data_IF_859312970513
#
_entry.id   IF_859312970513
#
_cell.length_a   1.000
_cell.length_b   1.000
_cell.length_c   1.000
_cell.angle_alpha   90.00
_cell.angle_beta   90.00
_cell.angle_gamma   90.00
#
_symmetry.space_group_name_H-M   'P 1'
#
loop_
_entity.id
_entity.type
_entity.pdbx_description
1 polymer ?
#
# COMPACT_ATOMS: atom_id res chain seq x y z
N UNK A 1 -18.69 -10.61 -21.46
CA UNK A 1 -17.18 -10.23 -21.32
C UNK A 1 -16.11 -11.15 -21.65
N UNK A 2 -15.26 -11.08 -22.79
CA UNK A 2 -13.93 -11.80 -22.44
C UNK A 2 -12.94 -11.47 -21.76
N UNK A 3 -11.85 -12.00 -20.79
CA UNK A 3 -10.69 -11.51 -19.85
C UNK A 3 -9.86 -11.30 -21.09
N UNK A 4 -8.70 -10.79 -20.63
CA UNK A 4 -7.69 -10.34 -21.73
C UNK A 4 -7.06 -11.71 -22.05
N UNK A 5 -7.79 -12.80 -22.33
CA UNK A 5 -7.00 -14.09 -22.40
C UNK A 5 -7.70 -14.58 -24.07
N UNK A 6 -7.98 -13.72 -24.54
CA UNK A 6 -8.57 -13.84 -26.03
C UNK A 6 -7.32 -13.57 -26.58
N UNK A 7 -7.28 -14.46 -28.03
CA UNK A 7 -6.13 -14.50 -28.72
C UNK A 7 -6.33 -13.83 -29.83
N UNK A 8 -5.70 -13.04 -30.32
CA UNK A 8 -6.08 -12.88 -31.41
C UNK A 8 -5.52 -13.48 -32.91
N UNK A 9 -6.49 -13.57 -33.60
CA UNK A 9 -7.10 -14.23 -34.67
C UNK A 9 -5.54 -14.39 -35.88
N UNK A 10 -4.58 -13.14 -35.61
CA UNK A 10 -3.43 -13.72 -36.16
C UNK A 10 -2.03 -14.53 -35.31
N UNK A 11 -2.45 -14.96 -34.55
CA UNK A 11 -1.22 -15.74 -33.70
C UNK A 11 -1.33 -16.87 -34.12
N UNK A 12 -0.02 -17.50 -35.06
CA UNK A 12 0.70 -18.24 -35.09
C UNK A 12 1.24 -19.39 -34.78
N UNK A 13 1.71 -18.77 -33.41
CA UNK A 13 2.93 -19.56 -32.95
C UNK A 13 1.83 -21.14 -31.98
N UNK A 14 2.70 -21.83 -32.40
CA UNK A 14 2.23 -23.64 -31.43
C UNK A 14 2.15 -23.02 -29.93
N UNK A 15 1.05 -23.41 -29.12
CA UNK A 15 0.51 -22.99 -28.16
C UNK A 15 -0.58 -23.22 -27.52
N UNK A 16 -0.84 -23.33 -26.75
CA UNK A 16 -2.12 -23.52 -25.60
C UNK A 16 -2.97 -22.39 -25.87
N UNK A 17 -4.11 -22.00 -26.03
CA UNK A 17 -4.37 -20.67 -25.76
C UNK A 17 -5.99 -20.61 -25.37
N UNK A 18 -6.38 -20.33 -24.27
CA UNK A 18 -7.66 -20.23 -23.47
C UNK A 18 -8.24 -19.07 -23.54
N UNK A 19 -9.56 -19.21 -23.66
CA UNK A 19 -10.42 -17.84 -23.55
C UNK A 19 -11.32 -18.22 -22.48
N UNK A 20 -11.41 -17.98 -21.05
CA UNK A 20 -12.39 -18.29 -20.52
C UNK A 20 -13.74 -16.95 -20.71
N UNK A 21 -14.79 -17.72 -20.38
CA UNK A 21 -16.30 -17.07 -20.38
C UNK A 21 -16.72 -17.23 -18.94
N UNK A 22 -17.07 -16.06 -18.70
CA UNK A 22 -17.26 -15.43 -16.80
C UNK A 22 -18.67 -16.40 -16.71
N UNK A 23 -19.15 -16.37 -17.88
CA UNK A 23 -21.27 -16.57 -17.64
C UNK A 23 -20.92 -18.07 -17.53
N UNK A 24 -20.04 -19.25 -17.55
CA UNK A 24 -19.97 -20.40 -17.10
C UNK A 24 -19.99 -20.50 -15.55
N UNK A 25 -20.27 -20.91 -14.80
CA UNK A 25 -20.13 -20.87 -12.92
C UNK A 25 -18.73 -21.92 -12.97
N UNK A 26 -17.65 -21.12 -12.43
CA UNK A 26 -16.74 -21.63 -11.89
C UNK A 26 -16.52 -22.30 -10.93
N UNK A 27 -16.65 -23.80 -10.53
CA UNK A 27 -16.05 -24.61 -9.34
C UNK A 27 -14.71 -24.33 -8.80
N UNK A 28 -15.08 -24.07 -7.68
CA UNK A 28 -13.50 -23.80 -6.98
C UNK A 28 -12.57 -24.15 -7.09
N UNK A 29 -11.36 -23.79 -7.36
CA UNK A 29 -10.27 -24.79 -7.86
C UNK A 29 -9.75 -24.92 -6.33
N UNK A 30 -8.55 -25.87 -6.31
CA UNK A 30 -7.74 -25.66 -5.31
C UNK A 30 -6.59 -24.91 -5.19
N UNK A 31 -6.29 -24.33 -4.03
CA UNK A 31 -5.31 -23.34 -4.06
C UNK A 31 -3.95 -23.91 -4.19
N UNK A 32 -2.66 -22.52 -4.51
CA UNK A 32 -1.49 -22.86 -4.61
C UNK A 32 -0.47 -21.87 -3.88
N UNK A 33 0.55 -22.14 -3.87
CA UNK A 33 1.63 -20.84 -3.26
C UNK A 33 0.98 -19.87 -4.34
N UNK A 34 1.41 -18.94 -3.92
CA UNK A 34 1.09 -17.33 -4.27
C UNK A 34 2.37 -16.82 -4.06
N UNK A 35 2.57 -16.08 -5.49
CA UNK A 35 3.77 -15.47 -5.54
C UNK A 35 3.92 -13.62 -5.58
N UNK A 36 4.75 -13.04 -4.78
CA UNK A 36 4.37 -11.61 -5.24
C UNK A 36 5.55 -10.68 -5.60
N UNK A 37 5.23 -9.60 -5.92
CA UNK A 37 6.65 -9.14 -6.70
C UNK A 37 6.52 -7.56 -5.73
N UNK A 38 7.58 -7.40 -4.92
CA UNK A 38 7.15 -5.62 -4.34
C UNK A 38 8.02 -4.80 -4.82
N UNK A 39 7.54 -3.77 -5.46
CA UNK A 39 8.72 -2.82 -5.94
C UNK A 39 8.81 -1.63 -4.96
N UNK A 40 9.92 -1.16 -5.00
CA UNK A 40 9.95 -0.26 -4.13
C UNK A 40 11.08 0.72 -4.25
N UNK A 41 11.18 2.24 -3.47
CA UNK A 41 12.19 2.92 -3.83
C UNK A 41 13.49 2.62 -2.45
N UNK A 42 14.87 2.58 -3.12
CA UNK A 42 15.75 2.19 -2.37
C UNK A 42 16.43 3.35 -1.95
N UNK A 43 16.54 3.31 -0.50
CA UNK A 43 17.72 4.19 -0.19
C UNK A 43 19.28 4.06 -0.17
N UNK A 44 19.75 5.17 0.09
CA UNK A 44 21.69 5.21 0.47
C UNK A 44 22.06 3.99 1.24
N UNK A 45 21.23 3.33 2.34
CA UNK A 45 21.30 2.38 3.11
C UNK A 45 20.82 1.12 2.48
N UNK A 46 20.06 0.53 1.49
CA UNK A 46 19.86 -0.39 0.70
C UNK A 46 20.83 -1.06 -0.02
N UNK A 47 20.44 -2.37 -0.35
CA UNK A 47 21.49 -3.09 -0.63
C UNK A 47 21.42 -3.58 -2.28
N UNK A 48 20.51 -3.43 -2.81
CA UNK A 48 19.58 -3.68 -3.96
C UNK A 48 20.48 -2.41 -5.33
N UNK A 49 20.97 -3.37 -6.32
CA UNK A 49 20.88 -2.71 -7.54
C UNK A 49 19.69 -1.85 -8.31
N UNK A 50 19.77 -1.02 -8.33
CA UNK A 50 18.57 -0.03 -9.15
C UNK A 50 17.84 -1.10 -10.18
N UNK A 51 16.56 -1.07 -10.38
CA UNK A 51 16.04 -1.14 -12.16
C UNK A 51 16.58 -2.30 -12.47
N UNK A 52 17.57 -3.59 -12.17
CA UNK A 52 18.01 -4.21 -12.79
C UNK A 52 17.75 -5.76 -11.58
N UNK A 53 18.38 -5.48 -10.23
CA UNK A 53 18.40 -6.63 -9.60
C UNK A 53 16.89 -7.15 -8.97
N UNK A 54 16.53 -8.17 -9.15
CA UNK A 54 15.80 -8.92 -9.01
C UNK A 54 16.15 -10.04 -7.38
N UNK A 55 16.17 -9.75 -6.23
CA UNK A 55 15.85 -10.73 -5.11
C UNK A 55 14.89 -11.44 -4.76
N UNK A 56 14.88 -13.07 -5.12
CA UNK A 56 14.10 -13.85 -5.21
C UNK A 56 13.77 -14.59 -4.07
N UNK A 57 12.65 -14.92 -3.80
CA UNK A 57 12.20 -15.99 -2.84
C UNK A 57 12.59 -15.25 -1.16
N UNK A 58 12.34 -13.82 -0.76
CA UNK A 58 12.91 -13.37 0.03
C UNK A 58 12.12 -14.17 1.35
N UNK A 59 12.27 -14.22 2.61
CA UNK A 59 11.15 -15.20 3.64
C UNK A 59 11.16 -14.27 5.34
N UNK A 60 11.20 -12.76 4.80
CA UNK A 60 10.82 -12.14 6.01
C UNK A 60 11.45 -10.88 5.51
N UNK A 61 10.78 -10.10 6.05
CA UNK A 61 10.53 -8.39 6.88
C UNK A 61 12.01 -8.05 6.52
N UNK A 62 13.30 -8.79 7.36
CA UNK A 62 14.68 -8.13 7.47
C UNK A 62 15.29 -8.19 6.00
N UNK A 63 15.02 -9.48 5.57
CA UNK A 63 15.57 -9.00 3.70
C UNK A 63 14.93 -8.04 2.78
N UNK A 64 14.16 -7.13 2.77
CA UNK A 64 13.18 -6.27 2.31
C UNK A 64 13.96 -4.62 2.99
N UNK A 65 14.39 -4.88 4.60
CA UNK A 65 15.13 -4.04 5.31
C UNK A 65 16.62 -4.01 4.65
N UNK A 66 17.40 -4.88 4.00
CA UNK A 66 18.89 -5.14 4.00
C UNK A 66 18.34 -4.37 2.41
N UNK A 67 17.76 -4.91 1.14
CA UNK A 67 17.50 -4.18 0.05
C UNK A 67 17.36 -2.71 -0.25
N UNK A 68 15.93 -2.51 0.27
CA UNK A 68 15.32 -0.89 0.35
C UNK A 68 16.09 -0.14 1.15
N UNK A 69 16.43 -0.65 2.35
CA UNK A 69 16.57 0.35 3.60
C UNK A 69 16.07 0.46 4.35
N UNK A 70 16.55 0.23 5.66
CA UNK A 70 14.84 0.40 6.99
C UNK A 70 14.35 1.43 7.07
N UNK A 71 13.07 1.25 7.33
CA UNK A 71 11.80 2.06 7.73
C UNK A 71 11.67 2.40 6.30
N UNK A 72 12.18 2.36 5.06
CA UNK A 72 11.56 2.73 3.46
C UNK A 72 9.86 1.86 3.31
N UNK A 73 9.28 2.90 2.92
CA UNK A 73 8.30 2.08 2.39
C UNK A 73 7.45 0.51 2.03
N UNK A 74 8.85 -0.03 1.03
CA UNK A 74 8.72 -1.16 0.78
C UNK A 74 9.38 -2.00 1.71
N UNK A 75 9.75 -1.73 2.69
CA UNK A 75 10.26 -2.43 4.45
C UNK A 75 9.60 -2.80 4.81
N UNK A 76 7.96 -1.41 5.11
CA UNK A 76 7.27 -1.45 6.10
C UNK A 76 5.88 -2.12 5.29
N UNK A 77 6.10 -1.86 4.07
CA UNK A 77 5.08 -3.34 3.15
C UNK A 77 5.31 -4.55 3.35
N UNK A 78 6.83 -5.04 3.23
CA UNK A 78 6.81 -5.81 3.68
C UNK A 78 6.64 -6.81 4.83
N UNK A 79 6.93 -5.98 6.37
CA UNK A 79 6.32 -6.12 7.33
C UNK A 79 5.21 -6.46 7.35
N UNK A 80 3.96 -5.69 6.75
CA UNK A 80 2.76 -6.06 6.93
C UNK A 80 2.37 -7.25 6.00
N UNK A 81 2.91 -7.22 4.97
CA UNK A 81 3.22 -8.29 4.15
C UNK A 81 3.20 -9.74 5.13
N UNK A 82 4.27 -9.87 5.41
CA UNK A 82 4.86 -10.98 6.61
C UNK A 82 4.23 -11.29 7.59
N UNK A 83 3.61 -9.89 8.01
CA UNK A 83 2.79 -10.36 9.65
C UNK A 83 1.38 -11.12 9.04
N UNK A 84 0.89 -10.81 8.32
CA UNK A 84 -0.93 -11.31 7.46
C UNK A 84 0.21 -12.90 7.26
N UNK A 85 0.90 -13.23 5.98
CA UNK A 85 1.36 -14.14 6.13
C UNK A 85 2.75 -14.82 5.75
N UNK A 86 3.47 -15.27 6.96
CA UNK A 86 4.82 -15.81 7.37
C UNK A 86 5.27 -16.10 6.25
N UNK A 87 5.00 -17.31 5.62
CA UNK A 87 5.30 -18.03 4.72
C UNK A 87 4.96 -17.53 3.30
N UNK A 88 4.72 -16.40 3.21
CA UNK A 88 4.10 -15.46 1.83
C UNK A 88 6.15 -15.77 0.73
N UNK A 89 5.71 -15.92 -0.84
CA UNK A 89 6.99 -15.77 -1.94
C UNK A 89 6.55 -14.79 -2.16
N UNK A 90 7.98 -13.93 -2.26
CA UNK A 90 7.72 -12.28 -2.19
C UNK A 90 9.25 -12.40 -2.83
N UNK A 91 9.28 -12.29 -3.63
CA UNK A 91 10.59 -11.22 -4.63
C UNK A 91 10.52 -9.48 -4.36
N UNK A 92 12.00 -9.20 -4.45
CA UNK A 92 11.93 -7.71 -4.48
C UNK A 92 12.78 -7.43 -5.61
N UNK A 93 12.11 -5.86 -5.81
CA UNK A 93 12.86 -5.25 -7.25
C UNK A 93 13.13 -3.90 -6.38
N UNK A 94 14.54 -3.45 -6.74
CA UNK A 94 14.62 -1.55 -6.22
C UNK A 94 14.09 -0.67 -7.50
N UNK A 95 13.90 -0.01 -7.05
CA UNK A 95 13.70 1.22 -8.04
C UNK A 95 14.52 2.92 -7.82
N UNK A 96 15.16 3.30 -8.32
CA UNK A 96 16.11 4.33 -7.95
C UNK A 96 15.17 5.24 -7.33
N UNK A 97 15.48 6.12 -6.48
CA UNK A 97 14.87 7.92 -6.17
C UNK A 97 14.89 8.24 -6.64
N UNK A 98 13.90 9.48 -6.72
CA UNK A 98 13.52 10.20 -8.01
C UNK A 98 14.71 11.27 -7.22
N UNK A 99 15.45 12.37 -8.44
CA UNK A 99 16.23 13.25 -8.11
C UNK A 99 15.54 14.70 -7.72
N UNK A 100 14.68 14.42 -6.75
CA UNK A 100 13.63 15.43 -5.95
C UNK A 100 13.64 15.92 -4.82
N UNK A 101 12.82 16.25 -4.16
CA UNK A 101 12.88 16.67 -2.50
C UNK A 101 11.94 15.89 -1.52
N UNK A 102 13.20 15.77 -0.23
CA UNK A 102 12.20 14.74 0.89
C UNK A 102 11.30 15.61 1.53
N UNK A 103 10.08 14.93 1.46
CA UNK A 103 9.07 15.75 2.52
C UNK A 103 9.51 15.83 3.99
N UNK A 104 8.99 17.21 4.16
CA UNK A 104 9.55 17.50 5.61
C UNK A 104 8.58 18.60 6.47
N UNK A 105 8.39 18.16 7.88
CA UNK A 105 7.24 19.49 8.80
C UNK A 105 7.98 19.54 10.28
N UNK A 106 7.67 19.96 10.83
CA UNK A 106 7.81 20.26 12.14
C UNK A 106 7.09 20.21 13.38
N UNK A 107 7.88 19.94 14.39
CA UNK A 107 6.89 20.56 16.02
C UNK A 107 7.50 21.52 16.81
N UNK A 108 7.09 22.64 16.60
CA UNK A 108 7.92 24.33 17.11
C UNK A 108 6.98 23.84 18.56
N UNK A 109 8.04 24.20 19.58
CA UNK A 109 7.69 24.46 21.07
C UNK A 109 7.81 25.81 21.13
N UNK A 110 6.64 26.84 21.87
CA UNK A 110 6.97 27.85 22.25
C UNK A 110 6.61 27.52 24.29
N UNK A 111 7.16 28.82 24.87
CA UNK A 111 6.54 28.36 26.18
C UNK A 111 6.91 30.18 26.13
N UNK A 112 5.67 30.78 27.28
CA UNK A 112 5.40 32.16 27.70
C UNK A 112 4.83 32.07 29.03
N UNK A 113 5.56 32.81 30.28
CA UNK A 113 6.86 32.20 30.91
C UNK A 113 6.73 30.71 31.26
N UNK A 114 8.09 30.85 32.21
CA UNK A 114 8.33 29.21 32.21
C UNK A 114 7.25 28.31 32.73
N UNK A 115 7.04 26.69 32.55
CA UNK A 115 6.46 26.07 33.12
C UNK A 115 6.29 25.51 34.47
N UNK A 116 5.09 25.55 34.94
CA UNK A 116 5.27 25.92 36.29
C UNK A 116 4.49 24.31 36.98
N UNK A 117 3.75 23.74 36.08
CA UNK A 117 3.38 22.86 36.25
C UNK A 117 3.84 21.74 35.20
N UNK A 118 3.49 20.68 35.03
CA UNK A 118 4.03 19.34 33.96
C UNK A 118 2.76 19.14 32.95
N UNK A 119 3.36 19.06 31.98
CA UNK A 119 2.29 19.35 30.76
C UNK A 119 2.71 18.04 29.37
N UNK A 120 1.44 16.97 29.47
CA UNK A 120 1.93 15.69 28.79
C UNK A 120 1.52 16.25 27.04
N UNK A 121 1.98 15.93 25.97
CA UNK A 121 1.94 16.28 25.09
C UNK A 121 2.19 14.61 24.00
N UNK A 122 1.00 14.33 23.06
CA UNK A 122 0.77 13.18 22.40
C UNK A 122 1.17 13.03 21.55
N UNK A 123 1.98 12.51 20.51
CA UNK A 123 3.10 12.52 19.44
C UNK A 123 2.55 11.72 18.49
N UNK A 124 2.47 11.65 17.50
CA UNK A 124 2.37 10.49 16.69
C UNK A 124 2.97 11.22 14.86
N UNK A 125 3.79 10.06 14.48
CA UNK A 125 4.62 10.31 13.62
C UNK A 125 4.10 8.77 12.38
N UNK A 126 3.84 9.15 11.36
CA UNK A 126 3.35 7.54 11.24
C UNK A 126 2.34 6.47 11.58
N UNK A 127 1.65 7.16 12.51
CA UNK A 127 0.80 6.37 13.64
C UNK A 127 1.43 6.46 14.40
N UNK A 128 2.81 6.09 15.27
CA UNK A 128 3.74 5.44 15.73
C UNK A 128 3.23 6.68 16.85
N UNK A 129 2.60 6.29 18.51
CA UNK A 129 2.84 7.51 19.24
C UNK A 129 3.62 7.16 20.32
N UNK A 130 3.46 8.41 20.84
CA UNK A 130 4.07 8.93 22.37
C UNK A 130 3.60 10.11 23.22
N UNK A 131 3.80 9.86 24.10
CA UNK A 131 3.44 10.43 25.37
C UNK A 131 5.18 11.29 25.72
N UNK A 132 4.88 12.53 25.92
CA UNK A 132 6.35 13.58 26.34
C UNK A 132 5.86 13.90 27.19
N UNK A 133 6.61 14.37 28.39
CA UNK A 133 6.00 14.86 29.54
C UNK A 133 7.00 16.29 29.40
N UNK A 134 6.68 17.50 29.70
CA UNK A 134 7.48 18.71 29.63
C UNK A 134 7.04 19.59 31.21
N UNK A 135 8.14 19.18 32.09
CA UNK A 135 8.42 19.41 33.32
C UNK A 135 8.45 20.64 33.24
N UNK A 136 8.18 20.91 34.68
CA UNK A 136 8.98 22.44 35.27
C UNK A 136 10.17 22.83 35.20
N UNK A 137 10.55 23.70 34.76
CA UNK A 137 11.79 24.09 34.59
C UNK A 137 12.64 23.40 33.61
N UNK A 138 12.48 22.97 32.65
CA UNK A 138 12.84 21.99 31.21
C UNK A 138 12.72 23.37 30.27
N UNK A 139 13.46 23.77 29.84
CA UNK A 139 13.64 24.34 28.17
C UNK A 139 12.86 23.73 27.18
N UNK A 140 12.41 24.55 26.51
CA UNK A 140 11.78 23.98 24.75
C UNK A 140 13.19 23.12 24.35
N UNK A 141 14.01 23.80 24.20
CA UNK A 141 15.54 22.37 24.08
C UNK A 141 15.35 21.44 24.05
N UNK A 142 14.92 21.18 25.48
CA UNK A 142 15.32 19.85 26.49
C UNK A 142 14.27 18.89 26.10
N UNK A 143 12.84 19.65 25.58
CA UNK A 143 11.94 18.11 25.31
C UNK A 143 11.45 18.61 23.91
N UNK A 144 12.36 19.50 22.89
CA UNK A 144 12.48 18.85 21.90
C UNK A 144 13.32 17.42 21.27
N UNK A 145 14.34 17.86 22.54
CA UNK A 145 15.03 16.46 22.74
C UNK A 145 14.78 14.99 22.86
N UNK A 146 14.05 15.30 24.18
CA UNK A 146 13.11 14.14 24.51
C UNK A 146 12.20 13.55 23.33
N UNK A 147 11.82 14.12 22.43
CA UNK A 147 10.67 13.57 21.58
C UNK A 147 11.77 13.14 20.39
N UNK A 148 12.40 14.00 19.96
CA UNK A 148 13.80 13.44 18.96
C UNK A 148 14.31 11.76 19.17
N UNK A 149 14.63 12.15 20.35
CA UNK A 149 15.68 11.06 21.31
C UNK A 149 14.86 9.42 21.17
N UNK A 150 13.35 9.88 21.71
CA UNK A 150 12.20 8.61 21.31
C UNK A 150 12.48 8.27 19.82
N UNK A 151 11.58 9.10 19.02
CA UNK A 151 11.60 8.57 17.64
C UNK A 151 12.68 8.30 17.04
N UNK A 152 13.89 8.61 17.08
CA UNK A 152 15.70 7.69 16.81
C UNK A 152 15.84 6.66 17.15
N UNK A 153 15.10 6.15 18.26
CA UNK A 153 15.18 4.96 19.11
C UNK A 153 14.37 3.76 18.39
N UNK A 154 13.40 4.37 17.75
CA UNK A 154 12.57 3.28 16.87
C UNK A 154 13.01 3.70 14.99
N UNK A 155 13.70 4.05 15.10
CA UNK A 155 14.10 5.07 13.32
C UNK A 155 13.82 3.68 12.58
N UNK A 156 14.07 2.63 12.67
CA UNK A 156 13.99 1.69 11.25
C UNK A 156 12.75 1.23 11.33
N UNK A 157 11.77 1.43 12.45
CA UNK A 157 9.86 1.08 11.95
C UNK A 157 9.25 2.84 11.52
N UNK A 158 10.31 3.66 11.06
CA UNK A 158 9.76 5.20 11.08
C UNK A 158 10.50 5.04 9.28
N UNK A 159 9.40 5.41 8.56
CA UNK A 159 9.40 6.24 7.11
C UNK A 159 10.43 7.96 7.11
N UNK A 160 10.85 8.20 8.32
CA UNK A 160 11.14 9.29 8.50
C UNK A 160 12.64 9.32 9.49
N UNK A 161 13.85 10.52 9.38
CA UNK A 161 14.64 10.80 10.42
C UNK A 161 13.52 12.02 10.86
N UNK A 162 13.90 12.05 12.68
CA UNK A 162 14.18 12.57 13.33
C UNK A 162 14.80 13.62 14.07
N UNK A 163 15.30 14.86 13.89
CA UNK A 163 15.93 15.75 14.67
C UNK A 163 15.36 16.71 15.37
N UNK A 164 16.28 17.75 16.43
CA UNK A 164 15.70 18.39 17.54
C UNK A 164 16.77 19.46 17.17
N UNK A 165 16.57 21.07 17.23
CA UNK A 165 16.81 22.16 17.26
C UNK A 165 16.51 23.52 17.75
N UNK A 166 17.19 23.61 18.84
CA UNK A 166 16.46 25.25 19.52
C UNK A 166 14.67 25.10 19.85
N UNK A 167 14.51 23.91 20.08
CA UNK A 167 12.71 23.94 20.45
C UNK A 167 11.89 23.78 19.37
N UNK A 168 12.71 23.49 18.47
CA UNK A 168 12.16 22.90 16.75
C UNK A 168 12.42 21.14 17.23
N UNK A 169 11.77 20.46 16.40
CA UNK A 169 11.87 19.11 15.94
C UNK A 169 11.56 18.83 14.71
N UNK A 170 12.45 18.69 14.03
CA UNK A 170 12.66 18.32 12.60
C UNK A 170 12.51 17.05 12.22
N UNK A 171 11.63 16.89 11.65
CA UNK A 171 11.00 15.47 10.93
C UNK A 171 10.86 15.60 9.20
N UNK A 172 11.81 14.66 8.82
CA UNK A 172 11.99 14.48 7.48
C UNK A 172 12.12 13.17 6.48
N UNK A 173 11.71 12.89 5.28
CA UNK A 173 11.10 11.82 4.97
C UNK A 173 12.93 10.97 4.52
N UNK A 174 12.67 9.99 4.47
CA UNK A 174 14.27 9.46 4.74
C UNK A 174 14.70 9.37 3.07
N UNK A 175 13.94 9.37 2.07
CA UNK A 175 14.29 9.23 0.98
C UNK A 175 13.21 10.74 0.25
N UNK A 176 13.96 11.16 -1.58
CA UNK A 176 13.24 11.95 -1.96
C UNK A 176 11.68 11.48 -2.66
N UNK A 177 11.00 12.24 -3.12
CA UNK A 177 9.43 11.88 -3.61
C UNK A 177 8.08 11.93 -3.06
N UNK A 178 7.12 11.68 -3.48
CA UNK A 178 5.90 12.12 -3.56
C UNK A 178 5.51 11.53 -2.29
N UNK A 179 5.74 10.47 -2.29
CA UNK A 179 5.55 9.21 -1.01
C UNK A 179 5.39 9.95 0.39
N UNK A 180 6.37 10.72 0.43
CA UNK A 180 7.30 11.58 2.11
C UNK A 180 5.78 12.02 2.42
N UNK A 181 4.93 12.80 1.12
CA UNK A 181 3.81 13.52 1.80
C UNK A 181 2.72 13.05 2.39
N UNK A 182 3.08 11.43 2.18
CA UNK A 182 1.71 10.60 3.31
C UNK A 182 2.15 10.49 4.41
N UNK A 183 3.51 10.52 4.80
CA UNK A 183 3.87 10.52 6.28
C UNK A 183 3.22 11.59 7.12
N UNK A 184 2.44 11.04 8.49
CA UNK A 184 1.19 12.12 9.10
C UNK A 184 1.99 12.62 10.48
N UNK A 185 2.01 13.50 10.49
CA UNK A 185 2.28 14.06 11.93
C UNK A 185 1.23 15.00 12.97
N UNK A 186 1.34 14.36 14.19
CA UNK A 186 0.04 15.11 14.73
C UNK A 186 0.85 15.18 16.63
N UNK A 187 0.47 16.34 16.89
CA UNK A 187 0.39 16.30 18.01
C UNK A 187 -1.03 17.15 19.05
N UNK A 188 -1.00 16.37 20.00
CA UNK A 188 -2.41 16.88 21.18
C UNK A 188 -1.72 17.43 22.17
N UNK A 189 -2.45 17.78 22.93
CA UNK A 189 -2.46 18.42 24.54
C UNK A 189 -2.95 17.38 25.46
N UNK A 190 -2.55 16.53 26.07
CA UNK A 190 -3.71 15.97 27.50
C UNK A 190 -4.61 17.18 28.17
N UNK A 191 -5.90 16.80 27.67
CA UNK A 191 -6.74 17.59 28.30
C UNK A 191 -7.11 17.66 29.73
N UNK A 192 -6.08 17.26 30.78
CA UNK A 192 -5.89 17.57 31.92
C UNK A 192 -5.14 18.88 32.58
N UNK A 193 -4.64 19.52 31.69
CA UNK A 193 -3.63 20.86 32.83
C UNK A 193 -4.14 22.16 31.85
N UNK A 194 -4.25 22.86 32.74
CA UNK A 194 -3.46 24.07 32.85
C UNK A 194 -2.22 24.44 33.32
N UNK A 195 -1.44 25.34 32.88
CA UNK A 195 -1.41 26.84 31.88
C UNK A 195 -1.24 26.20 30.79
N UNK A 196 -1.85 27.06 29.70
CA UNK A 196 -1.96 27.60 28.84
C UNK A 196 -0.57 28.08 27.96
N UNK A 197 0.60 28.02 28.78
CA UNK A 197 1.79 28.50 28.74
C UNK A 197 2.86 27.24 27.61
N UNK A 198 2.35 26.58 27.79
CA UNK A 198 3.10 25.27 27.31
C UNK A 198 2.44 24.82 25.63
N UNK A 199 2.91 25.32 24.95
CA UNK A 199 2.70 25.06 23.52
C UNK A 199 3.86 24.28 22.81
N UNK A 200 2.68 23.50 22.02
CA UNK A 200 3.49 22.84 20.44
C UNK A 200 2.73 22.33 19.94
N UNK A 201 2.92 22.95 18.36
CA UNK A 201 2.67 23.32 17.21
C UNK A 201 2.88 22.29 15.93
N UNK A 202 2.61 21.49 15.02
CA UNK A 202 3.00 20.72 14.40
C UNK A 202 2.88 21.53 12.72
N UNK A 203 3.75 21.60 12.03
CA UNK A 203 3.46 22.56 10.66
C UNK A 203 2.48 22.47 10.12
N UNK A 204 1.75 20.75 10.11
CA UNK A 204 0.78 20.37 9.46
C UNK A 204 -0.04 18.75 9.74
N UNK A 205 -0.37 18.33 9.23
CA UNK A 205 -1.43 17.15 9.59
C UNK A 205 -0.47 15.76 9.22
N UNK A 206 0.56 16.29 7.81
CA UNK A 206 1.47 15.74 7.03
C UNK A 206 2.82 16.24 6.59
N UNK A 207 3.43 15.70 6.32
CA UNK A 207 4.66 16.33 5.86
C UNK A 207 4.56 17.22 4.36
N UNK A 208 4.91 17.82 4.37
CA UNK A 208 5.02 18.60 2.87
C UNK A 208 6.69 18.81 1.97
N UNK A 209 6.21 19.00 0.74
CA UNK A 209 7.20 19.39 0.08
C UNK A 209 8.39 18.29 -0.24
N UNK A 210 7.70 16.89 -0.84
CA UNK A 210 8.30 16.14 -1.33
C UNK A 210 7.91 15.77 -2.88
N UNK A 211 8.69 16.13 -3.76
CA UNK A 211 8.51 15.86 -5.01
C UNK A 211 9.19 14.88 -5.84
N UNK A 212 8.21 14.64 -7.46
CA UNK A 212 8.81 13.84 -7.97
C UNK A 212 8.49 12.23 -7.55
N UNK A 213 7.96 11.58 -8.35
CA UNK A 213 7.99 10.13 -8.17
C UNK A 213 9.09 9.44 -9.25
N UNK A 214 9.30 8.12 -8.57
CA UNK A 214 10.27 7.03 -9.18
C UNK A 214 10.07 6.67 -10.31
N UNK A 215 10.64 6.40 -11.63
CA UNK A 215 10.40 5.64 -12.86
C UNK A 215 10.53 4.14 -12.57
N UNK A 216 9.72 3.29 -12.70
CA UNK A 216 9.07 1.92 -12.24
C UNK A 216 9.36 1.27 -13.72
N UNK A 217 9.29 2.06 -15.00
CA UNK A 217 9.20 1.46 -16.20
C UNK A 217 10.11 0.26 -16.72
N UNK A 218 11.57 0.56 -16.10
CA UNK A 218 12.87 -0.27 -16.44
C UNK A 218 12.47 -1.34 -15.05
N UNK A 219 12.77 -1.28 -14.28
CA UNK A 219 12.73 -2.60 -12.91
C UNK A 219 11.34 -3.11 -13.50
N UNK A 220 9.96 -2.79 -13.91
CA UNK A 220 8.70 -3.90 -14.34
C UNK A 220 9.24 -4.12 -15.67
N UNK A 221 10.00 -3.72 -16.78
CA UNK A 221 10.86 -4.14 -17.56
C UNK A 221 11.75 -5.57 -16.99
N UNK A 222 12.34 -5.48 -16.18
CA UNK A 222 13.09 -6.34 -15.86
C UNK A 222 12.56 -7.78 -15.21
N UNK A 223 11.26 -7.26 -14.29
CA UNK A 223 10.35 -8.75 -14.42
C UNK A 223 9.76 -9.13 -15.65
N UNK A 224 9.77 -8.46 -16.34
CA UNK A 224 8.88 -9.25 -17.31
C UNK A 224 8.55 -10.39 -17.80
N UNK A 225 9.91 -11.37 -17.53
CA UNK A 225 9.96 -12.89 -17.90
C UNK A 225 9.45 -13.88 -16.95
N UNK A 226 9.31 -13.28 -15.66
CA UNK A 226 8.56 -13.47 -14.60
C UNK A 226 6.99 -13.53 -14.37
N UNK A 227 6.61 -14.79 -13.97
CA UNK A 227 5.05 -14.54 -13.55
C UNK A 227 4.81 -14.95 -12.04
N UNK A 228 4.27 -13.34 -11.92
CA UNK A 228 3.72 -12.95 -10.17
C UNK A 228 2.32 -13.37 -9.83
N UNK A 229 1.52 -13.73 -9.56
CA UNK A 229 0.54 -13.84 -8.65
C UNK A 229 -0.13 -12.23 -8.59
N UNK A 230 0.46 -11.49 -7.73
CA UNK A 230 0.41 -10.01 -7.46
C UNK A 230 1.91 -9.13 -7.65
N UNK A 231 1.58 -8.12 -7.78
CA UNK A 231 2.99 -6.98 -8.18
C UNK A 231 1.93 -6.09 -6.96
N UNK A 232 2.74 -5.64 -6.08
CA UNK A 232 3.00 -5.04 -4.73
C UNK A 232 3.60 -4.13 -5.57
N UNK A 233 3.28 -2.43 -5.96
CA UNK A 233 4.21 -1.24 -6.34
C UNK A 233 3.63 -0.41 -5.21
N UNK A 234 4.87 0.06 -4.54
CA UNK A 234 4.80 0.74 -3.29
C UNK A 234 5.99 2.52 -3.46
N UNK A 235 6.19 2.38 -4.89
CA UNK A 235 7.19 3.38 -5.58
C UNK A 235 5.89 4.55 -6.09
N UNK A 236 6.01 6.21 -5.28
CA UNK A 236 5.01 7.04 -4.97
C UNK A 236 3.84 6.88 -3.83
N UNK A 237 2.58 7.33 -3.43
CA UNK A 237 1.85 7.28 -2.46
C UNK A 237 0.66 7.77 -2.76
N UNK A 238 -0.27 8.57 -1.94
CA UNK A 238 -1.58 8.99 -2.28
C UNK A 238 -1.36 9.61 -3.28
N UNK A 239 -0.82 10.62 -3.51
CA UNK A 239 -1.00 11.63 -4.65
C UNK A 239 -0.86 11.07 -5.89
N UNK A 240 -0.08 10.05 -6.19
CA UNK A 240 0.14 9.09 -7.28
C UNK A 240 -0.64 8.27 -7.84
N UNK A 241 -1.93 7.61 -6.87
CA UNK A 241 -2.75 6.77 -6.98
C UNK A 241 -4.41 7.76 -7.35
N UNK A 242 -4.11 8.91 -6.74
CA UNK A 242 -5.15 9.60 -6.88
C UNK A 242 -4.76 10.84 -8.20
N UNK A 243 -3.81 10.56 -8.93
CA UNK A 243 -3.95 11.14 -10.36
C UNK A 243 -4.31 10.05 -11.35
N UNK A 244 -5.00 10.42 -11.99
CA UNK A 244 -5.46 10.25 -13.54
C UNK A 244 -4.83 10.38 -14.78
N UNK A 245 -2.99 9.80 -14.48
CA UNK A 245 -2.55 10.11 -15.41
C UNK A 245 -1.70 8.68 -16.19
N UNK A 246 -1.51 8.99 -17.29
CA UNK A 246 -0.91 7.88 -18.16
C UNK A 246 0.81 7.41 -17.55
N UNK A 247 1.09 7.91 -16.75
CA UNK A 247 2.29 7.89 -16.19
C UNK A 247 2.51 7.43 -14.89
N UNK A 248 0.86 7.51 -13.87
CA UNK A 248 0.92 7.38 -12.76
C UNK A 248 1.11 5.81 -12.46
N UNK A 249 1.49 5.52 -11.20
CA UNK A 249 2.32 4.08 -10.48
C UNK A 249 0.95 3.12 -11.00
N UNK A 250 -0.68 3.09 -10.62
CA UNK A 250 -1.42 1.99 -11.43
C UNK A 250 -1.35 1.93 -12.84
N UNK A 251 -1.24 2.77 -13.08
CA UNK A 251 -1.21 2.95 -15.07
C UNK A 251 -0.48 2.12 -15.24
N UNK A 252 0.85 2.25 -14.99
CA UNK A 252 2.21 1.87 -15.74
C UNK A 252 2.31 0.25 -15.52
N UNK A 253 1.42 0.02 -13.62
CA UNK A 253 1.40 -1.70 -13.53
C UNK A 253 0.34 -2.30 -14.22
N UNK A 254 -1.03 -1.29 -14.78
CA UNK A 254 -2.16 -1.95 -15.31
C UNK A 254 -1.14 -2.46 -16.82
N UNK A 255 -0.49 -1.46 -17.52
CA UNK A 255 0.15 -1.86 -18.51
C UNK A 255 0.69 -2.76 -18.77
N UNK A 256 2.15 -2.82 -17.76
CA UNK A 256 2.46 -4.25 -17.59
C UNK A 256 1.48 -5.15 -17.55
N UNK A 257 0.83 -5.81 -16.86
CA UNK A 257 -0.18 -6.62 -16.18
C UNK A 257 -1.39 -6.79 -17.51
N UNK A 258 -1.32 -5.77 -18.39
CA UNK A 258 -2.43 -5.73 -19.55
C UNK A 258 -1.36 -6.41 -21.21
N UNK A 259 0.09 -6.14 -21.07
CA UNK A 259 1.03 -6.70 -21.79
C UNK A 259 1.31 -8.17 -21.60
N UNK A 260 1.07 -8.75 -20.31
CA UNK A 260 1.68 -9.72 -20.31
C UNK A 260 0.37 -10.94 -19.59
N UNK A 261 -0.85 -10.30 -19.14
CA UNK A 261 -2.01 -10.97 -19.33
C UNK A 261 -2.49 -11.43 -20.26
N UNK A 262 -1.79 -11.71 -21.51
CA UNK A 262 -2.38 -12.26 -23.11
C UNK A 262 -2.60 -13.78 -22.97
N UNK A 263 -3.60 -14.08 -24.18
CA UNK A 263 -3.23 -15.73 -24.18
C UNK A 263 -1.57 -16.11 -24.63
N UNK A 264 -1.35 -15.30 -25.18
CA UNK A 264 0.17 -15.75 -25.74
C UNK A 264 1.07 -15.51 -24.97
N UNK A 265 1.09 -14.74 -24.04
CA UNK A 265 2.47 -14.68 -22.90
C UNK A 265 1.46 -15.05 -21.68
N UNK A 266 0.56 -15.24 -21.32
CA UNK A 266 -0.10 -16.24 -20.05
C UNK A 266 0.52 -16.19 -18.90
N UNK A 267 0.89 -15.01 -18.17
CA UNK A 267 1.08 -14.59 -17.53
C UNK A 267 0.11 -13.74 -16.33
N UNK A 268 -0.86 -14.73 -16.00
CA UNK A 268 -2.11 -14.02 -15.22
C UNK A 268 -1.50 -13.02 -13.86
N UNK A 269 -1.58 -12.21 -13.40
CA UNK A 269 -1.32 -11.07 -12.96
C UNK A 269 -2.11 -10.23 -12.19
N UNK A 270 -1.98 -9.78 -10.77
CA UNK A 270 -2.89 -8.94 -10.49
C UNK A 270 -2.33 -8.06 -9.49
N UNK A 271 -2.87 -6.60 -9.21
CA UNK A 271 -1.96 -5.58 -9.00
C UNK A 271 -3.09 -5.27 -7.12
N UNK A 272 -2.41 -4.70 -6.70
CA UNK A 272 -2.95 -4.32 -5.41
C UNK A 272 -1.94 -2.69 -5.12
N UNK A 273 -3.07 -2.04 -4.96
CA UNK A 273 -2.64 -0.33 -4.46
C UNK A 273 -3.27 0.25 -2.73
N UNK A 274 -2.70 0.10 -2.10
CA UNK A 274 -2.96 1.02 -0.74
C UNK A 274 -3.18 2.64 -0.81
N UNK A 275 -3.99 2.94 -0.17
CA UNK A 275 -4.51 4.41 -0.35
C UNK A 275 -4.88 4.84 1.14
N UNK A 276 -4.50 5.61 1.82
CA UNK A 276 -4.99 6.18 3.20
C UNK A 276 -5.35 7.80 3.09
N UNK A 277 -6.08 8.15 1.60
CA UNK A 277 -6.13 9.57 1.22
C UNK A 277 -7.86 9.21 1.58
N UNK A 278 -8.43 10.59 0.51
CA UNK A 278 -9.53 10.82 1.03
C UNK A 278 -10.77 9.72 -0.58
N UNK A 279 -12.38 9.32 0.01
CA UNK A 279 -12.86 8.72 -0.86
C UNK A 279 -12.38 9.33 -2.22
N UNK A 280 -12.86 10.37 -2.28
CA UNK A 280 -13.37 11.43 -3.50
C UNK A 280 -11.90 10.98 -4.34
N UNK A 281 -10.31 11.13 -3.90
CA UNK A 281 -9.34 10.92 -4.20
C UNK A 281 -9.25 9.31 -5.09
N UNK A 282 -9.57 8.88 -4.21
CA UNK A 282 -9.13 6.94 -4.84
C UNK A 282 -10.71 6.63 -5.58
N UNK A 283 -11.61 7.53 -6.16
CA UNK A 283 -12.64 7.18 -6.90
C UNK A 283 -12.15 7.96 -8.02
N UNK A 284 -11.35 9.15 -8.35
CA UNK A 284 -10.94 9.50 -9.26
C UNK A 284 -9.70 8.45 -9.87
N UNK A 285 -8.62 7.95 -9.04
CA UNK A 285 -7.97 7.08 -9.54
C UNK A 285 -8.34 5.71 -10.11
N UNK A 286 -9.54 5.37 -9.09
CA UNK A 286 -9.89 3.93 -9.53
C UNK A 286 -10.89 4.27 -10.97
N UNK A 287 -11.72 5.23 -10.98
CA UNK A 287 -12.30 5.56 -12.25
C UNK A 287 -10.95 5.56 -13.73
N UNK A 288 -10.14 5.98 -13.71
CA UNK A 288 -9.06 6.08 -14.77
C UNK A 288 -8.54 4.52 -14.69
N UNK A 289 -8.16 4.04 -14.11
CA UNK A 289 -7.69 2.43 -13.67
C UNK A 289 -8.87 1.76 -14.87
N UNK A 290 -9.84 1.24 -13.78
CA UNK A 290 -10.94 0.72 -14.38
C UNK A 290 -10.93 -0.52 -15.04
N UNK A 291 -10.29 -1.59 -14.02
CA UNK A 291 -9.35 -2.60 -14.58
C UNK A 291 -9.77 -3.92 -13.49
N UNK A 292 -9.96 -5.05 -14.10
CA UNK A 292 -10.29 -6.41 -13.11
C UNK A 292 -9.32 -6.81 -12.08
N UNK A 293 -7.88 -6.32 -12.81
CA UNK A 293 -6.57 -7.15 -12.41
C UNK A 293 -6.27 -5.90 -11.35
N UNK A 294 -6.56 -5.12 -11.04
CA UNK A 294 -6.01 -4.07 -9.92
C UNK A 294 -7.02 -3.69 -8.86
N UNK A 295 -7.00 -3.39 -8.01
CA UNK A 295 -7.36 -3.24 -6.33
C UNK A 295 -7.02 -1.89 -5.88
N UNK A 296 -7.72 -0.88 -5.66
CA UNK A 296 -7.24 0.15 -4.81
C UNK A 296 -8.02 -0.36 -2.81
N UNK A 297 -6.93 -0.79 -2.36
CA UNK A 297 -7.56 -0.87 -0.57
C UNK A 297 -7.36 0.44 -0.16
N UNK A 298 -8.67 1.15 0.30
CA UNK A 298 -8.74 2.36 1.04
C UNK A 298 -9.12 2.63 2.71
N UNK A 299 -7.88 2.88 3.55
CA UNK A 299 -7.71 3.26 4.67
C UNK A 299 -7.76 4.28 4.78
N UNK A 300 -9.37 5.08 5.05
CA UNK A 300 -9.79 6.27 4.74
C UNK A 300 -9.06 7.20 5.87
N UNK A 301 -8.30 8.15 5.44
CA UNK A 301 -7.71 8.89 6.33
C UNK A 301 -6.74 8.40 7.78
N UNK A 302 -6.28 7.25 6.74
CA UNK A 302 -5.00 6.23 7.56
C UNK A 302 -3.94 7.06 8.05
N UNK A 303 -3.06 6.49 9.79
CA UNK A 303 -2.07 7.17 9.65
C UNK A 303 -0.94 6.18 9.13
N UNK A 304 -0.86 4.97 8.89
CA UNK A 304 -0.55 4.49 8.02
C UNK A 304 0.11 4.35 6.79
N UNK A 305 1.10 4.45 5.88
CA UNK A 305 1.31 4.65 4.73
C UNK A 305 0.63 4.07 4.29
N UNK A 306 0.76 4.34 2.41
CA UNK A 306 -0.32 3.45 1.58
C UNK A 306 0.85 2.20 1.17
N UNK A 307 1.48 2.13 1.55
CA UNK A 307 2.53 1.23 1.42
C UNK A 307 2.31 0.02 2.17
N UNK A 308 1.79 0.09 3.51
CA UNK A 308 1.40 -0.45 4.74
C UNK A 308 0.29 -1.49 4.60
N UNK A 309 -0.71 -0.58 3.75
CA UNK A 309 -2.09 -1.15 3.45
C UNK A 309 -2.26 -1.96 2.64
N UNK A 310 -1.43 -1.58 1.35
CA UNK A 310 -1.08 -2.25 0.42
C UNK A 310 -0.31 -3.68 0.70
N UNK A 311 0.25 -3.63 1.75
CA UNK A 311 1.22 -5.57 2.11
C UNK A 311 0.31 -5.61 3.05
N UNK A 312 -0.66 -5.62 3.97
CA UNK A 312 -1.20 -6.04 4.41
C UNK A 312 -2.92 -7.03 3.49
N UNK A 313 -3.15 -6.38 2.51
CA UNK A 313 -3.88 -6.42 1.41
C UNK A 313 -3.39 -7.58 1.16
N UNK A 314 -2.28 -7.35 0.20
CA UNK A 314 -1.49 -8.24 -0.36
C UNK A 314 -1.24 -9.78 0.25
N UNK A 315 -0.80 -9.38 1.66
CA UNK A 315 -0.52 -10.65 2.44
C UNK A 315 -1.83 -11.58 2.78
N UNK A 316 -2.65 -10.80 3.28
CA UNK A 316 -3.90 -11.39 3.58
C UNK A 316 -4.62 -12.01 1.98
N UNK A 317 -4.12 -11.54 1.25
CA UNK A 317 -4.91 -12.11 0.19
C UNK A 317 -3.45 -13.91 -0.16
N UNK A 318 -2.93 -13.25 -0.40
CA UNK A 318 -2.06 -14.81 -0.54
C UNK A 318 -2.27 -15.81 0.41
N UNK A 319 -2.58 -15.27 1.67
CA UNK A 319 -2.87 -16.34 3.04
C UNK A 319 -3.93 -16.71 2.80
N UNK A 320 -5.47 -16.27 2.15
CA UNK A 320 -6.54 -17.09 2.17
C UNK A 320 -6.30 -17.74 0.47
N UNK A 321 -6.50 -17.17 -0.38
CA UNK A 321 -6.26 -17.42 -1.55
C UNK A 321 -5.23 -18.93 -2.20
N UNK A 322 -4.55 -18.89 -1.19
CA UNK A 322 -3.61 -20.48 -1.58
C UNK A 322 -3.71 -21.54 -1.04
N UNK A 323 -5.46 -21.52 0.28
CA UNK A 323 -5.75 -22.36 0.27
C UNK A 323 -7.12 -22.56 -0.88
N UNK A 324 -8.19 -21.17 -0.91
CA UNK A 324 -9.06 -21.18 -1.84
C UNK A 324 -8.98 -19.69 -2.21
N UNK A 325 -8.88 -20.16 -3.72
CA UNK A 325 -8.36 -18.77 -5.10
C UNK A 325 -9.70 -18.55 -5.03
N UNK A 326 -11.02 -18.85 -4.56
CA UNK A 326 -12.55 -18.10 -4.31
C UNK A 326 -12.89 -17.70 -3.12
N UNK A 327 -12.41 -17.90 -2.18
CA UNK A 327 -12.66 -17.49 -0.81
C UNK A 327 -13.04 -16.36 -0.69
N UNK A 328 -14.43 -16.16 0.04
CA UNK A 328 -14.82 -14.82 0.47
C UNK A 328 -14.69 -14.44 1.42
N UNK A 329 -13.49 -13.41 1.90
CA UNK A 329 -12.91 -12.72 2.49
C UNK A 329 -13.59 -11.63 3.41
N UNK A 330 -15.38 -11.22 3.50
CA UNK A 330 -15.99 -10.65 3.94
C UNK A 330 -16.13 -11.26 5.60
N UNK A 331 -15.47 -10.04 6.42
CA UNK A 331 -15.40 -9.80 7.68
C UNK A 331 -13.92 -10.42 8.20
N UNK A 332 -13.24 -10.70 7.46
CA UNK A 332 -11.66 -11.28 7.99
C UNK A 332 -11.05 -9.68 8.38
N UNK A 333 -10.46 -10.13 9.77
CA UNK A 333 -10.12 -9.22 10.76
C UNK A 333 -8.38 -9.19 9.74
N UNK A 334 -7.53 -7.70 10.07
CA UNK A 334 -6.23 -7.86 8.98
C UNK A 334 -5.16 -8.14 10.80
N UNK A 335 -4.37 -9.16 10.62
CA UNK A 335 -3.09 -9.33 11.67
C UNK A 335 -2.25 -8.35 10.76
N UNK A 336 -1.94 -7.38 10.40
CA UNK A 336 -0.84 -6.61 9.97
C UNK A 336 -1.12 -5.24 11.32
N UNK A 337 -0.32 -4.63 11.44
CA UNK A 337 -0.34 -3.36 12.50
C UNK A 337 -0.45 -2.28 11.45
N UNK A 338 -1.93 -2.10 11.08
CA UNK A 338 -2.59 -0.91 10.33
C UNK A 338 -2.70 0.00 11.62
N UNK A 339 -2.46 1.82 11.08
CA UNK A 339 -2.87 2.62 12.43
C UNK A 339 -3.58 3.42 11.38
N UNK A 340 -5.46 3.07 12.62
CA UNK A 340 -6.36 4.32 11.59
C UNK A 340 -6.43 5.27 11.55
N UNK A 341 -7.19 6.38 11.68
CA UNK A 341 -7.41 7.94 11.57
C UNK A 341 -7.68 7.72 13.20
N UNK A 342 -7.13 8.89 14.10
CA UNK A 342 -7.41 9.61 15.26
C UNK A 342 -8.51 9.45 15.43
N UNK A 343 -9.70 9.94 15.17
CA UNK A 343 -10.90 9.74 15.69
C UNK A 343 -11.48 9.21 14.48
N UNK A 344 -12.18 8.11 15.00
CA UNK A 344 -13.07 7.04 14.14
C UNK A 344 -14.10 7.25 13.34
N UNK A 345 -14.96 8.34 14.20
CA UNK A 345 -16.63 9.02 14.15
C UNK A 345 -16.38 9.62 12.89
N UNK A 346 -15.12 10.28 12.68
CA UNK A 346 -15.02 11.37 11.32
C UNK A 346 -14.00 10.28 10.35
N UNK A 347 -13.50 9.35 10.35
CA UNK A 347 -12.60 8.53 9.57
C UNK A 347 -13.09 7.19 9.06
N UNK A 348 -14.08 6.70 9.75
CA UNK A 348 -14.88 5.52 9.36
C UNK A 348 -15.83 6.06 8.26
N UNK A 349 -15.61 5.02 7.53
CA UNK A 349 -17.08 5.37 6.05
C UNK A 349 -18.55 5.19 6.56
N UNK A 350 -19.14 6.01 6.31
CA UNK A 350 -20.91 5.60 6.32
C UNK A 350 -21.03 4.59 5.75
N UNK A 351 -22.08 3.82 5.76
CA UNK A 351 -22.77 2.95 5.23
C UNK A 351 -22.97 3.44 3.26
N UNK A 352 -23.70 4.97 3.50
CA UNK A 352 -23.87 5.74 1.86
C UNK A 352 -22.30 5.46 1.61
N UNK A 353 -20.99 5.97 2.09
CA UNK A 353 -19.99 6.41 1.67
C UNK A 353 -19.23 5.20 1.09
N UNK A 354 -19.86 3.99 2.06
CA UNK A 354 -19.36 2.29 1.54
C UNK A 354 -19.73 1.91 0.26
N UNK A 355 -21.23 2.15 0.12
CA UNK A 355 -21.94 1.45 -1.11
C UNK A 355 -21.18 2.67 -2.23
N UNK A 356 -20.48 4.21 -2.03
CA UNK A 356 -20.71 4.81 -3.10
C UNK A 356 -18.78 4.91 -3.71
N UNK A 357 -18.21 3.55 -2.81
CA UNK A 357 -16.80 3.45 -3.03
C UNK A 357 -17.23 2.18 -3.67
N UNK A 358 -18.16 0.85 -3.26
CA UNK A 358 -18.21 -0.21 -3.97
C UNK A 358 -18.60 0.07 -5.52
N UNK A 359 -19.71 1.02 -5.57
CA UNK A 359 -20.10 1.58 -7.05
C UNK A 359 -18.90 2.30 -8.34
N UNK A 360 -18.24 3.09 -7.22
CA UNK A 360 -16.74 3.51 -7.87
C UNK A 360 -15.50 2.83 -8.30
N UNK A 361 -15.42 1.31 -7.53
CA UNK A 361 -14.50 0.71 -7.90
C UNK A 361 -13.07 0.51 -6.18
N UNK A 362 -13.25 1.34 -5.57
CA UNK A 362 -12.95 1.63 -4.59
C UNK A 362 -12.81 0.75 -3.13
N UNK A 363 -12.16 -0.35 -3.07
CA UNK A 363 -12.20 -1.17 -1.68
C UNK A 363 -12.04 -0.30 -0.20
N UNK A 364 -12.70 -0.33 0.21
CA UNK A 364 -12.69 0.23 1.42
C UNK A 364 -12.37 -0.63 2.70
N UNK A 365 -11.60 -0.53 3.63
CA UNK A 365 -11.30 -1.13 5.35
C UNK A 365 -12.32 -1.05 5.91
N UNK A 366 -13.54 -1.29 7.07
CA UNK A 366 -14.34 -0.95 7.76
C UNK A 366 -13.85 -1.34 8.83
N UNK A 367 -14.53 -1.18 10.51
CA UNK A 367 -14.35 -1.48 11.60
C UNK A 367 -14.95 -2.34 11.93
N UNK A 368 -14.99 -3.69 12.56
CA UNK A 368 -15.74 -4.11 13.35
C UNK A 368 -16.32 -3.69 14.64
N UNK A 369 -17.29 -3.89 15.14
CA UNK A 369 -18.05 -3.60 16.76
C UNK A 369 -16.81 -3.28 17.78
N UNK A 370 -15.85 -4.36 17.38
CA UNK A 370 -14.37 -4.00 18.50
C UNK A 370 -13.46 -3.24 18.19
N UNK A 371 -13.72 -2.03 16.77
CA UNK A 371 -12.77 -1.79 16.62
C UNK A 371 -12.17 -2.03 15.95
N UNK A 372 -12.02 -3.35 15.31
CA UNK A 372 -10.87 -4.21 14.20
C UNK A 372 -11.19 -3.44 13.22
N UNK A 373 -9.96 -3.08 12.25
CA UNK A 373 -10.15 -3.07 10.97
C UNK A 373 -10.46 -4.81 10.23
N UNK A 374 -11.22 -4.71 9.73
CA UNK A 374 -11.84 -5.92 8.76
C UNK A 374 -12.17 -5.61 6.98
N UNK A 375 -12.15 -6.54 6.63
CA UNK A 375 -12.19 -6.79 5.17
C UNK A 375 -13.77 -6.91 4.90
N UNK A 376 -15.00 -6.03 4.48
CA UNK A 376 -16.23 -5.47 3.83
C UNK A 376 -15.99 -6.31 3.02
N UNK A 377 -16.20 -6.04 1.81
CA UNK A 377 -16.00 -6.58 0.49
C UNK A 377 -14.65 -6.18 -0.37
N UNK A 378 -13.95 -7.58 -1.12
CA UNK A 378 -12.91 -7.25 -1.86
C UNK A 378 -13.37 -7.25 -3.32
N UNK A 379 -13.43 -5.99 -3.69
CA UNK A 379 -13.42 -5.47 -4.84
C UNK A 379 -12.54 -5.21 -5.68
N UNK A 380 -12.61 -4.78 -7.23
CA UNK A 380 -11.86 -4.23 -7.76
C UNK A 380 -11.66 -3.03 -8.63
N UNK A 381 -10.71 -2.77 -9.19
CA UNK A 381 -11.26 -1.42 -9.64
C UNK A 381 -12.35 -0.77 -11.11
N UNK A 382 -12.80 -2.06 -11.18
CA UNK A 382 -13.58 -2.31 -12.51
C UNK A 382 -14.84 -2.61 -11.95
N UNK A 383 -15.64 -0.99 -12.51
CA UNK A 383 -16.96 -0.88 -12.31
C UNK A 383 -17.73 -0.65 -13.19
N UNK A 384 -16.78 -0.28 -14.96
CA UNK A 384 -17.35 -0.36 -15.97
C UNK A 384 -17.51 -0.54 -17.14
N UNK A 385 -18.25 -1.11 -18.07
CA UNK A 385 -17.68 -1.59 -19.75
C UNK A 385 -16.93 -0.43 -19.97
N UNK A 386 -17.18 -1.32 -21.34
CA UNK A 386 -16.15 -0.32 -22.10
C UNK A 386 -16.84 0.81 -22.88
N UNK A 387 -18.38 0.85 -22.59
CA UNK A 387 -19.30 1.60 -23.38
C UNK A 387 -19.41 2.75 -22.11
N UNK A 388 -19.51 2.60 -20.90
CA UNK A 388 -19.25 3.45 -19.66
C UNK A 388 -20.78 3.00 -18.94
N UNK A 389 -21.02 1.75 -19.31
CA UNK A 389 -22.01 1.11 -18.30
C UNK A 389 -21.47 0.55 -16.98
N UNK A 390 -22.31 0.68 -16.32
CA UNK A 390 -22.32 0.15 -15.15
C UNK A 390 -21.90 -1.61 -15.13
N UNK A 391 -20.96 -2.28 -14.73
CA UNK A 391 -20.59 -3.35 -15.08
C UNK A 391 -19.91 -4.24 -13.27
N UNK A 392 -20.81 -4.98 -13.09
CA UNK A 392 -20.60 -5.54 -11.67
C UNK A 392 -19.64 -7.15 -11.85
N UNK A 393 -19.92 -7.56 -13.44
CA UNK A 393 -19.48 -9.04 -13.46
C UNK A 393 -17.66 -9.31 -13.36
N UNK A 394 -16.85 -8.48 -12.81
CA UNK A 394 -15.61 -8.29 -12.59
C UNK A 394 -15.58 -7.64 -11.04
N UNK A 395 -16.30 -6.88 -10.88
CA UNK A 395 -16.00 -6.09 -9.73
C UNK A 395 -15.32 -7.07 -7.83
N UNK A 396 -16.21 -8.33 -7.76
CA UNK A 396 -15.21 -9.25 -6.90
C UNK A 396 -14.36 -9.49 -6.70
N UNK A 397 -13.19 -9.25 -6.47
CA UNK A 397 -12.05 -9.55 -6.64
C UNK A 397 -11.89 -11.38 -6.37
N UNK A 398 -12.70 -12.42 -6.09
CA UNK A 398 -12.81 -13.30 -6.19
C UNK A 398 -13.29 -13.70 -7.63
N UNK A 399 -13.63 -13.26 -8.41
CA UNK A 399 -13.98 -13.25 -9.84
C UNK A 399 -12.74 -13.91 -10.86
N UNK A 400 -11.93 -12.62 -10.86
CA UNK A 400 -10.84 -12.62 -11.39
C UNK A 400 -9.41 -13.01 -10.82
N UNK A 401 -9.51 -13.73 -9.57
CA UNK A 401 -8.74 -14.43 -9.30
C UNK A 401 -9.23 -15.93 -9.26
N UNK A 402 -10.12 -16.78 -8.95
CA UNK A 402 -10.71 -17.93 -9.64
C UNK A 402 -10.55 -18.14 -10.82
N UNK A 403 -11.11 -17.27 -11.48
CA UNK A 403 -10.85 -17.38 -13.24
C UNK A 403 -9.35 -18.04 -13.41
N UNK A 404 -8.36 -17.23 -13.25
CA UNK A 404 -6.78 -17.13 -13.13
C UNK A 404 -6.37 -18.58 -12.78
N UNK A 405 -6.98 -19.04 -11.45
CA UNK A 405 -6.51 -20.07 -11.00
C UNK A 405 -6.89 -21.24 -11.70
N UNK A 406 -8.12 -20.81 -12.39
CA UNK A 406 -8.77 -22.29 -13.12
C UNK A 406 -8.04 -21.99 -14.31
N UNK A 407 -7.41 -21.07 -15.02
CA UNK A 407 -6.98 -20.80 -16.34
C UNK A 407 -5.50 -21.83 -15.91
N UNK A 408 -4.91 -21.09 -15.20
CA UNK A 408 -3.65 -21.78 -14.54
C UNK A 408 -3.18 -23.31 -14.59
N UNK A 409 -4.27 -24.08 -14.00
CA UNK A 409 -4.59 -25.42 -13.98
C UNK A 409 -4.74 -25.94 -15.20
N UNK A 410 -5.69 -25.46 -15.78
CA UNK A 410 -5.64 -26.24 -17.50
C UNK A 410 -4.50 -26.18 -18.05
N UNK A 411 -3.95 -25.15 -17.85
CA UNK A 411 -2.82 -25.20 -18.57
C UNK A 411 -1.11 -26.01 -18.25
N UNK A 412 -1.23 -26.13 -16.99
CA UNK A 412 -0.65 -27.40 -16.27
C UNK A 412 -1.17 -28.83 -16.22
N UNK A 413 -2.24 -28.78 -16.48
CA UNK A 413 -3.05 -30.24 -17.14
C UNK A 413 -3.09 -31.08 -18.32
N UNK A 414 -3.02 -29.77 -19.36
CA UNK A 414 -3.69 -30.80 -20.80
C UNK A 414 -2.13 -30.59 -21.85
N UNK A 415 -0.67 -29.98 -21.40
CA UNK A 415 0.17 -30.35 -21.84
C UNK A 415 0.89 -31.81 -21.95
N UNK A 416 0.40 -32.73 -20.62
CA UNK A 416 0.40 -34.00 -19.72
C UNK A 416 -0.67 -35.23 -20.63
N UNK A 417 -1.16 -34.65 -20.81
CA UNK A 417 -2.55 -35.28 -21.57
C UNK A 417 -2.06 -35.82 -23.09
N UNK A 418 -1.59 -34.53 -24.05
CA UNK A 418 -0.93 -34.67 -25.24
C UNK A 418 0.32 -35.30 -25.44
N UNK A 419 0.96 -35.63 -24.63
CA UNK A 419 2.63 -35.87 -24.57
C UNK A 419 2.28 -37.41 -24.94
N UNK A 420 1.64 -38.64 -24.75
CA UNK A 420 1.54 -39.52 -25.64
C UNK A 420 1.43 -39.63 -26.83
#
# INVERSE_FOLDING_TARGET
MSFPLAVAASVRSPGFYLSVNLLAGVTSPAGGAKRCLLLGTISSAGDLTADTEIRTSIRGADAAETGFGSGMPAHLAAKALFKEYPLAQVDIAGVAPPAGVSAAGTFTFTVTPPVTVAVVFNFRIAGRYKQISWNPGESVTVVAAKVATYYTSIQNDLPCTVTSALGVVTVTAKEEGTWGNDIEISVTRDAGGLPLDAVCAASGARLTGGTLVSATATALAAVAGIEYDYILNVVGGNTDTDTAAATSQPALVKAHINTYNTGASAKLQQAVFGVTGTLAAAKTGSAYINEPTVQFKLLRGGLSLPAEVGGAEVGRRMRMESADPTVNANGEAYRATLYPPTNLVTGALTESEREDAYQSGVDPMVYDASGSLIVDRPITTHFKDTNGNADDRALDVAVPTGTYAFAKRIRAALPQEFKG
#
